data_IF_639943741928
#
_entry.id   IF_639943741928
#
_cell.length_a   1.000
_cell.length_b   1.000
_cell.length_c   1.000
_cell.angle_alpha   90.00
_cell.angle_beta   90.00
_cell.angle_gamma   90.00
#
_symmetry.space_group_name_H-M   'P 1'
#
loop_
_entity.id
_entity.type
_entity.pdbx_description
1 polymer ?
#
# COMPACT_ATOMS: atom_id res chain seq x y z
N UNK A 1 22.84 11.33 -3.61
CA UNK A 1 22.83 10.33 -4.71
C UNK A 1 21.51 10.01 -4.83
N UNK A 2 20.44 10.16 -6.17
CA UNK A 2 18.77 9.97 -6.03
C UNK A 2 18.96 8.28 -5.72
N UNK A 3 18.02 8.26 -4.59
CA UNK A 3 17.62 6.15 -4.67
C UNK A 3 17.46 5.59 -5.47
N UNK A 4 18.05 4.62 -6.42
CA UNK A 4 17.96 3.58 -7.35
C UNK A 4 15.64 3.23 -7.17
N UNK A 5 15.90 2.84 -5.82
CA UNK A 5 14.27 2.58 -5.96
C UNK A 5 13.08 3.73 -5.01
N UNK A 6 12.19 4.17 -5.65
CA UNK A 6 11.06 4.91 -5.04
C UNK A 6 10.04 3.82 -4.02
N UNK A 7 9.40 4.25 -3.30
CA UNK A 7 8.30 3.71 -2.32
C UNK A 7 7.25 4.11 -2.20
N UNK A 8 5.97 3.80 -2.36
CA UNK A 8 4.61 4.63 -2.43
C UNK A 8 3.70 3.83 -1.48
N UNK A 9 3.81 4.30 -0.42
CA UNK A 9 2.60 3.54 0.88
C UNK A 9 1.34 4.24 0.45
N UNK A 10 0.18 3.26 0.04
CA UNK A 10 -1.34 4.17 -0.29
C UNK A 10 -2.15 3.75 0.46
N UNK A 11 -2.70 4.13 1.39
CA UNK A 11 -3.78 3.27 2.65
C UNK A 11 -5.51 3.35 1.74
N UNK A 12 -5.93 2.65 2.22
CA UNK A 12 -7.56 2.54 2.14
C UNK A 12 -8.03 1.86 0.74
N UNK A 13 -7.16 0.92 0.27
CA UNK A 13 -8.13 0.40 -1.22
C UNK A 13 -8.65 -0.62 0.03
N UNK A 14 -10.16 -0.45 -0.62
CA UNK A 14 -11.11 -0.94 -0.31
C UNK A 14 -11.79 -1.93 -1.36
N UNK A 15 -12.34 -3.10 -1.32
CA UNK A 15 -12.78 -4.28 -2.25
C UNK A 15 -14.07 -4.16 -2.41
N UNK A 16 -14.85 -3.42 -1.31
CA UNK A 16 -16.34 -3.49 -1.21
C UNK A 16 -16.79 -2.85 -2.67
N UNK A 17 -15.70 -1.72 -2.99
CA UNK A 17 -16.36 -0.84 -4.44
C UNK A 17 -15.56 -1.68 -5.50
N UNK A 18 -15.81 -3.16 -5.78
CA UNK A 18 -14.96 -3.50 -6.70
C UNK A 18 -13.68 -2.69 -7.44
N UNK A 19 -13.13 -3.62 -7.83
CA UNK A 19 -11.57 -3.42 -8.78
C UNK A 19 -12.28 -1.87 -9.18
N UNK A 20 -11.18 -1.04 -8.94
CA UNK A 20 -11.18 0.28 -9.46
C UNK A 20 -11.55 1.71 -8.29
N UNK A 21 -11.36 1.55 -6.82
CA UNK A 21 -10.95 2.50 -6.18
C UNK A 21 -9.27 3.55 -6.27
N UNK A 22 -9.84 4.58 -5.85
CA UNK A 22 -9.00 5.55 -6.27
C UNK A 22 -7.57 5.23 -5.35
N UNK A 23 -7.42 4.78 -4.32
CA UNK A 23 -6.48 3.64 -3.91
C UNK A 23 -5.55 2.92 -4.94
N UNK A 24 -6.27 1.93 -5.69
CA UNK A 24 -6.09 1.12 -6.82
C UNK A 24 -5.67 1.47 -7.57
N UNK A 25 -6.04 2.39 -8.46
CA UNK A 25 -5.67 3.37 -9.55
C UNK A 25 -4.48 3.90 -9.01
N UNK A 26 -4.00 4.59 -7.41
CA UNK A 26 -2.97 5.01 -7.59
C UNK A 26 -1.63 3.99 -7.31
N UNK A 27 -2.07 2.65 -6.76
CA UNK A 27 -1.04 1.82 -6.66
C UNK A 27 -0.79 1.44 -7.89
N UNK A 28 -1.56 1.31 -8.91
CA UNK A 28 -1.04 0.60 -10.33
C UNK A 28 0.03 1.66 -11.34
N UNK A 29 -0.70 3.24 -11.00
CA UNK A 29 0.00 4.01 -11.79
C UNK A 29 1.23 4.22 -11.11
N UNK A 30 1.75 4.34 -9.55
CA UNK A 30 2.76 4.26 -9.20
C UNK A 30 3.44 2.44 -9.31
N UNK A 31 3.09 1.34 -10.02
CA UNK A 31 3.75 1.02 -10.47
C UNK A 31 4.37 0.66 -11.60
N UNK A 32 3.60 1.09 -12.64
CA UNK A 32 3.79 1.81 -13.85
C UNK A 32 4.75 2.74 -14.27
N UNK A 33 4.97 3.47 -13.36
CA UNK A 33 6.10 4.77 -13.39
C UNK A 33 7.32 4.02 -13.19
N UNK A 34 7.52 2.85 -12.62
CA UNK A 34 8.66 1.91 -11.55
C UNK A 34 8.98 2.20 -10.35
N UNK A 35 7.64 3.29 -9.30
CA UNK A 35 7.78 2.59 -8.14
C UNK A 35 6.62 1.97 -7.38
N UNK A 36 7.54 1.64 -6.48
CA UNK A 36 7.09 0.10 -5.49
C UNK A 36 6.01 0.57 -4.85
N UNK A 37 4.99 0.39 -5.21
CA UNK A 37 3.92 0.83 -4.76
C UNK A 37 3.09 -0.75 -3.51
N UNK A 38 3.13 0.12 -2.51
CA UNK A 38 2.45 -0.74 -1.49
C UNK A 38 1.19 -0.12 -0.52
N UNK A 39 0.32 -1.19 -1.04
CA UNK A 39 -1.24 -1.08 -0.89
C UNK A 39 -1.28 -1.62 0.97
N UNK A 40 -3.02 -0.64 1.41
CA UNK A 40 -2.89 -1.15 2.39
C UNK A 40 -4.55 -1.29 2.55
N UNK A 41 -5.39 -2.88 2.99
CA UNK A 41 -6.52 -3.34 2.63
C UNK A 41 -7.25 -3.45 4.27
N UNK A 42 -8.32 -3.28 3.91
CA UNK A 42 -9.08 -3.36 5.39
C UNK A 42 -8.88 -4.85 5.86
N UNK A 43 -8.75 -4.74 7.30
CA UNK A 43 -8.70 -6.71 7.26
C UNK A 43 -9.22 -7.76 7.51
N UNK A 44 -10.45 -7.61 6.80
CA UNK A 44 -11.47 -8.10 6.36
C UNK A 44 -11.85 -8.15 4.73
N UNK A 45 -11.15 -7.59 3.87
CA UNK A 45 -11.38 -7.45 2.47
C UNK A 45 -10.69 -8.19 1.70
N UNK A 46 -11.07 -8.69 0.38
CA UNK A 46 -9.94 -9.50 -0.09
C UNK A 46 -9.78 -8.74 -0.98
N UNK A 47 -7.94 -9.62 -1.22
CA UNK A 47 -7.02 -8.93 -1.97
C UNK A 47 -5.80 -10.11 -2.89
N UNK A 48 -7.06 -10.69 -3.62
CA UNK A 48 -6.89 -11.67 -4.37
C UNK A 48 -6.20 -10.92 -5.85
N UNK A 49 -7.03 -10.02 -5.85
CA UNK A 49 -6.94 -8.95 -7.43
C UNK A 49 -5.17 -8.23 -7.04
N UNK A 50 -4.92 -7.57 -5.75
CA UNK A 50 -3.98 -6.89 -5.37
C UNK A 50 -2.65 -8.20 -5.95
N UNK A 51 -2.62 -9.45 -5.43
CA UNK A 51 -1.67 -10.46 -5.63
C UNK A 51 -1.72 -10.52 -6.89
N UNK A 52 -2.97 -11.19 -7.38
CA UNK A 52 -2.69 -11.22 -9.29
C UNK A 52 -1.41 -9.87 -10.04
N UNK A 53 -2.33 -8.60 -9.54
CA UNK A 53 -1.83 -7.64 -9.68
C UNK A 53 -0.06 -7.48 -9.87
N UNK A 54 0.26 -8.37 -8.81
CA UNK A 54 2.21 -8.22 -8.49
C UNK A 54 1.86 -7.17 -7.19
N UNK A 55 1.14 -6.90 -6.73
CA UNK A 55 1.28 -5.23 -5.97
C UNK A 55 1.16 -5.92 -4.39
N UNK A 56 2.11 -5.34 -3.85
CA UNK A 56 2.64 -5.66 -2.28
C UNK A 56 1.85 -4.96 -1.57
N UNK A 57 0.94 -5.75 -0.56
CA UNK A 57 -0.12 -5.26 0.03
C UNK A 57 -0.24 -5.92 1.88
N UNK A 58 -0.61 -5.08 2.48
CA UNK A 58 -0.79 -5.33 3.81
C UNK A 58 -2.32 -5.07 4.33
N UNK A 59 -2.77 -6.17 5.59
CA UNK A 59 -4.13 -5.45 6.68
C UNK A 59 -3.52 -4.37 7.27
N UNK A 60 -4.19 -3.35 7.15
CA UNK A 60 -4.48 -2.13 8.35
C UNK A 60 -5.82 -1.97 8.54
N UNK A 61 -6.34 -1.88 10.06
CA UNK A 61 -6.91 -0.45 10.18
C UNK A 61 -6.37 0.57 10.76
N UNK A 62 -6.84 2.14 10.15
CA UNK A 62 -6.47 3.02 10.78
C UNK A 62 -6.51 3.51 12.26
N UNK A 63 -7.92 3.20 12.40
CA UNK A 63 -8.13 3.51 13.51
C UNK A 63 -7.82 2.29 14.78
N UNK A 64 -7.01 1.61 14.42
CA UNK A 64 -6.31 0.57 15.64
C UNK A 64 -4.39 1.17 15.56
N UNK A 65 -4.12 1.95 16.44
CA UNK A 65 -2.72 2.25 16.67
C UNK A 65 -2.21 0.88 16.69
N UNK A 66 -2.47 -0.45 17.29
CA UNK A 66 -1.47 -1.33 17.27
C UNK A 66 -1.91 -1.94 15.62
N UNK A 67 -2.41 -1.94 14.87
CA UNK A 67 -2.52 -2.06 13.64
C UNK A 67 -1.17 -1.05 12.62
N UNK A 68 -1.57 0.18 13.12
CA UNK A 68 -0.59 1.26 12.62
C UNK A 68 0.50 0.72 12.86
N UNK A 69 1.02 0.44 14.00
CA UNK A 69 2.71 0.04 14.78
C UNK A 69 2.99 -1.43 14.10
N UNK A 70 2.41 -2.37 13.87
CA UNK A 70 2.11 -3.44 12.93
C UNK A 70 2.85 -3.18 11.32
N UNK A 71 1.84 -2.27 10.91
CA UNK A 71 2.02 -2.04 9.80
C UNK A 71 3.95 -1.09 9.64
N UNK A 72 3.99 -0.17 10.38
CA UNK A 72 5.09 0.48 10.19
C UNK A 72 6.10 -0.32 10.53
N UNK A 73 6.33 -1.17 11.39
CA UNK A 73 7.20 -2.59 11.61
C UNK A 73 7.25 -3.03 10.05
N UNK A 74 6.44 -3.22 9.21
CA UNK A 74 6.61 -4.46 8.49
C UNK A 74 7.13 -3.65 6.83
N UNK A 75 6.65 -2.00 6.88
CA UNK A 75 7.14 -1.28 6.04
C UNK A 75 8.26 -0.98 6.09
N UNK A 76 8.83 -0.42 7.41
CA UNK A 76 10.14 -0.31 7.53
C UNK A 76 11.31 -1.20 6.92
N UNK A 77 10.82 -2.62 7.10
CA UNK A 77 11.96 -4.05 7.01
C UNK A 77 12.01 -3.70 5.64
N UNK A 78 10.85 -3.35 4.62
CA UNK A 78 10.66 -3.32 3.12
C UNK A 78 11.48 -2.62 2.54
N UNK A 79 11.01 -1.18 3.30
CA UNK A 79 11.75 0.48 2.40
C UNK A 79 13.33 1.06 3.12
N UNK A 80 13.71 0.06 3.78
CA UNK A 80 14.94 0.32 4.85
C UNK A 80 14.76 1.45 5.17
N UNK A 81 13.53 1.97 6.01
CA UNK A 81 13.19 2.60 6.76
C UNK A 81 12.67 4.27 6.08
N UNK A 82 12.50 4.64 4.67
CA UNK A 82 11.67 5.33 3.55
C UNK A 82 10.97 4.79 3.19
N UNK A 83 9.95 6.22 3.14
CA UNK A 83 9.27 6.31 1.88
C UNK A 83 9.08 7.57 1.20
N UNK A 84 9.39 7.76 -0.39
CA UNK A 84 9.09 8.58 -0.86
C UNK A 84 7.67 9.63 -1.06
N UNK A 85 6.36 8.28 -1.08
CA UNK A 85 5.12 8.62 -0.85
C UNK A 85 4.34 8.08 0.57
N UNK A 86 3.64 8.79 0.76
CA UNK A 86 2.26 8.28 1.83
C UNK A 86 1.03 8.49 1.34
N UNK A 87 0.16 8.33 1.09
CA UNK A 87 -1.31 8.77 0.63
C UNK A 87 -2.05 7.94 1.67
N UNK A 88 -2.23 9.14 2.69
CA UNK A 88 -3.88 8.87 3.24
C UNK A 88 -4.64 8.76 2.67
N UNK A 89 -5.22 7.88 1.88
CA UNK A 89 -6.78 7.87 1.60
C UNK A 89 -7.81 7.08 2.45
N UNK A 90 -7.64 6.39 3.04
CA UNK A 90 -8.47 5.38 4.27
C UNK A 90 -9.04 6.74 5.61
#
# INVERSE_FOLDING_TARGET
MARDQKFALVTGLLDRCGKGGIGEALAQEYTRRGIHAIATVLPNEISDHLTEAGITWFPLNVTDEKSVANLKKKIVSITNGYLDFLVNNA
#
